data_IF_815158193869
#
_entry.id   IF_815158193869
#
_cell.length_a   1.000
_cell.length_b   1.000
_cell.length_c   1.000
_cell.angle_alpha   90.00
_cell.angle_beta   90.00
_cell.angle_gamma   90.00
#
_symmetry.space_group_name_H-M   'P 1'
#
loop_
_entity.id
_entity.type
_entity.pdbx_description
1 polymer ?
#
# COMPACT_ATOMS: atom_id res chain seq x y z
N UNK A 1 -1.45 19.18 5.10
CA UNK A 1 -1.09 18.03 5.80
C UNK A 1 -1.14 16.73 5.58
N UNK A 2 -2.47 16.21 6.16
CA UNK A 2 -2.81 14.47 5.96
C UNK A 2 -2.63 13.94 4.25
N UNK A 3 -2.82 14.95 3.25
CA UNK A 3 -2.79 14.08 2.09
C UNK A 3 -1.55 14.23 1.64
N UNK A 4 -0.36 14.85 2.65
CA UNK A 4 0.76 14.68 2.37
C UNK A 4 1.14 13.23 3.53
N UNK A 5 0.91 13.33 4.09
CA UNK A 5 1.47 12.18 5.15
C UNK A 5 0.85 10.86 4.68
N UNK A 6 -0.59 10.76 4.24
CA UNK A 6 -1.12 9.81 3.47
C UNK A 6 -0.12 9.08 2.40
N UNK A 7 0.39 10.04 1.05
CA UNK A 7 0.93 9.93 0.34
C UNK A 7 2.23 9.59 0.25
N UNK A 8 3.06 10.00 1.80
CA UNK A 8 4.38 9.10 1.83
C UNK A 8 4.16 8.05 2.38
N UNK A 9 3.21 7.43 2.86
CA UNK A 9 2.98 6.59 3.56
C UNK A 9 2.85 5.26 2.44
N UNK A 10 1.88 6.15 1.18
CA UNK A 10 1.75 4.93 0.01
C UNK A 10 3.20 4.76 -0.46
N UNK A 11 3.92 6.12 -0.49
CA UNK A 11 5.61 5.77 -1.48
C UNK A 11 6.14 4.80 -0.14
N UNK A 12 6.28 4.82 1.02
CA UNK A 12 7.24 4.04 1.48
C UNK A 12 6.68 2.34 1.35
N UNK A 13 5.14 2.08 1.55
CA UNK A 13 4.82 0.64 1.23
C UNK A 13 5.10 0.46 -0.08
N UNK A 14 5.14 1.13 -1.34
CA UNK A 14 5.58 1.00 -2.66
C UNK A 14 6.59 0.15 -3.00
N UNK A 15 7.83 1.78 -2.96
CA UNK A 15 9.20 1.89 -3.30
C UNK A 15 9.67 0.96 -2.98
N UNK A 16 10.05 0.32 -1.92
CA UNK A 16 10.99 -0.95 -1.51
C UNK A 16 10.72 -2.03 -2.43
N UNK A 17 9.42 -2.89 -2.47
CA UNK A 17 9.52 -3.94 -3.18
C UNK A 17 9.35 -3.55 -4.64
N UNK A 18 8.78 -2.60 -5.48
CA UNK A 18 9.02 -2.41 -6.99
C UNK A 18 10.28 -1.99 -6.88
N UNK A 19 11.05 -1.40 -6.70
CA UNK A 19 12.44 -0.91 -6.54
C UNK A 19 13.64 -2.06 -6.55
N UNK A 20 13.17 -3.11 -5.69
CA UNK A 20 14.23 -3.90 -5.43
C UNK A 20 13.84 -5.10 -6.97
N UNK A 21 12.42 -5.41 -7.27
CA UNK A 21 12.00 -6.27 -8.30
C UNK A 21 12.73 -4.85 -9.57
N UNK A 22 12.55 -3.84 -9.54
CA UNK A 22 13.11 -3.31 -10.89
C UNK A 22 14.58 -3.78 -11.33
N UNK A 23 15.24 -3.92 -10.11
CA UNK A 23 16.62 -3.79 -9.85
C UNK A 23 17.22 -5.35 -9.96
N UNK A 24 16.28 -5.76 -9.73
CA UNK A 24 16.50 -7.93 -9.25
C UNK A 24 15.39 -8.63 -10.07
N UNK A 25 15.17 -8.48 -11.85
CA UNK A 25 14.14 -9.18 -12.28
C UNK A 25 14.32 -10.57 -11.98
N UNK A 26 13.10 -11.13 -10.95
CA UNK A 26 12.90 -12.65 -10.98
C UNK A 26 11.20 -12.52 -10.20
N UNK A 27 10.67 -13.75 -10.94
CA UNK A 27 9.44 -14.07 -10.66
C UNK A 27 8.84 -14.27 -8.76
N UNK A 28 9.74 -14.45 -7.80
CA UNK A 28 9.49 -14.50 -6.47
C UNK A 28 9.76 -12.70 -5.95
N UNK A 29 10.37 -11.71 -6.46
CA UNK A 29 10.58 -10.46 -6.39
C UNK A 29 9.15 -9.63 -6.84
N UNK A 30 8.99 -9.92 -8.10
CA UNK A 30 7.81 -9.77 -9.25
C UNK A 30 6.38 -9.71 -8.01
N UNK A 31 6.18 -11.40 -7.65
CA UNK A 31 5.50 -11.80 -6.82
C UNK A 31 5.24 -10.66 -5.39
N UNK A 32 6.16 -10.58 -4.78
CA UNK A 32 6.32 -9.46 -3.74
C UNK A 32 5.85 -8.42 -4.45
N UNK A 33 6.41 -7.61 -5.00
CA UNK A 33 6.29 -6.20 -5.71
C UNK A 33 4.63 -6.17 -5.89
N UNK A 34 4.52 -7.10 -6.34
CA UNK A 34 2.79 -7.19 -6.10
C UNK A 34 1.69 -7.10 -5.31
N UNK A 35 2.42 -7.95 -4.34
CA UNK A 35 1.38 -8.11 -3.38
C UNK A 35 1.58 -7.21 -2.37
N UNK A 36 2.87 -6.21 -2.33
CA UNK A 36 3.26 -5.14 -1.93
C UNK A 36 1.90 -3.99 -2.36
N UNK A 37 2.07 -3.77 -3.58
CA UNK A 37 0.84 -2.89 -4.31
C UNK A 37 0.25 -3.36 -4.13
N UNK A 38 -0.52 -4.16 -3.47
CA UNK A 38 -1.90 -4.26 -3.53
C UNK A 38 -2.48 -4.39 -2.17
N UNK A 39 -1.42 -4.02 -1.32
CA UNK A 39 -1.91 -3.23 -0.22
C UNK A 39 -0.93 -1.73 0.42
N UNK A 40 -0.37 -1.05 -0.63
CA UNK A 40 -0.34 -0.19 -1.03
C UNK A 40 -1.24 0.54 -1.88
N UNK A 41 -2.40 0.68 -2.06
CA UNK A 41 -3.95 0.62 -2.62
C UNK A 41 -4.29 1.07 -1.34
N UNK A 42 -4.09 0.67 -0.58
CA UNK A 42 -4.99 1.54 1.00
C UNK A 42 -4.75 2.97 1.46
N UNK A 43 -3.21 2.81 1.08
CA UNK A 43 -2.86 4.87 1.45
C UNK A 43 -3.10 5.26 0.39
N UNK A 44 -2.61 5.05 -0.52
CA UNK A 44 -2.88 5.49 -2.15
C UNK A 44 -4.91 6.20 -2.19
N UNK A 45 -5.80 5.11 -1.70
CA UNK A 45 -6.75 5.52 -1.94
C UNK A 45 -7.13 6.59 -0.76
N UNK A 46 -6.71 6.15 0.45
CA UNK A 46 -6.52 7.11 1.43
C UNK A 46 -5.88 8.75 1.12
N UNK A 47 -4.94 8.74 0.49
CA UNK A 47 -4.60 10.43 0.47
C UNK A 47 -5.10 11.08 -0.71
N UNK A 48 -5.99 10.17 -1.84
CA UNK A 48 -6.93 10.26 -3.06
C UNK A 48 -8.31 10.99 -2.20
N UNK A 49 -8.77 10.37 -1.39
CA UNK A 49 -9.93 10.73 -0.59
C UNK A 49 -9.60 12.25 0.15
N UNK A 50 -8.52 12.37 1.02
CA UNK A 50 -8.01 13.22 2.08
C UNK A 50 -8.19 14.09 0.31
N UNK A 51 -7.55 14.39 -0.48
CA UNK A 51 -7.58 15.44 -1.39
C UNK A 51 -8.34 15.95 -2.62
N UNK A 52 -9.43 15.38 -1.96
CA UNK A 52 -10.87 15.54 -2.81
C UNK A 52 -11.39 15.83 -1.12
N UNK A 53 -11.26 16.19 -0.52
CA UNK A 53 -11.51 17.04 0.94
C UNK A 53 -12.69 16.09 1.83
N UNK A 54 -13.06 14.79 1.45
CA UNK A 54 -13.16 13.46 2.24
C UNK A 54 -12.08 13.08 3.20
N UNK A 55 -11.49 14.01 4.09
CA UNK A 55 -10.48 13.49 5.15
C UNK A 55 -10.75 12.22 6.04
N UNK A 56 -12.00 12.69 6.86
CA UNK A 56 -12.43 11.55 7.71
C UNK A 56 -12.15 9.70 7.03
N UNK A 57 -13.38 10.08 5.70
CA UNK A 57 -12.95 8.53 5.13
C UNK A 57 -11.71 8.44 4.42
N UNK A 58 -10.98 9.23 4.32
CA UNK A 58 -9.45 9.09 4.14
C UNK A 58 -8.45 8.27 5.26
N UNK A 59 -8.72 8.69 6.21
CA UNK A 59 -8.11 8.44 7.88
C UNK A 59 -8.96 7.27 8.14
N UNK A 60 -10.47 6.96 7.74
CA UNK A 60 -11.27 5.69 7.98
C UNK A 60 -10.53 4.24 7.06
N UNK A 61 -10.26 5.06 6.39
CA UNK A 61 -9.69 3.78 4.76
C UNK A 61 -8.30 3.26 5.85
N UNK A 62 -7.51 4.46 5.81
CA UNK A 62 -6.06 4.05 6.09
C UNK A 62 -5.91 3.02 7.65
N UNK A 63 -7.23 3.48 8.48
CA UNK A 63 -7.36 2.32 9.54
C UNK A 63 -7.22 0.92 9.28
N UNK A 64 -7.51 0.93 8.02
CA UNK A 64 -7.68 -1.23 7.29
C UNK A 64 -6.59 -1.45 7.45
N UNK A 65 -5.69 -0.68 7.01
CA UNK A 65 -3.90 -1.48 6.82
C UNK A 65 -3.25 -2.27 7.86
N UNK A 66 -3.83 -2.22 9.33
CA UNK A 66 -3.17 -3.43 9.98
C UNK A 66 -4.55 -5.08 9.73
N UNK A 67 -5.32 -4.52 9.54
CA UNK A 67 -6.50 -5.83 8.96
C UNK A 67 -5.94 -6.05 7.58
N UNK A 68 -5.88 -5.67 6.48
CA UNK A 68 -5.26 -6.23 5.46
C UNK A 68 -3.74 -6.91 5.50
N UNK A 69 -2.89 -6.33 6.50
CA UNK A 69 -1.24 -6.94 6.81
C UNK A 69 -1.87 -8.50 7.47
N UNK A 70 -3.26 -8.18 8.60
CA UNK A 70 -3.28 -9.54 9.45
C UNK A 70 -4.08 -10.77 8.15
N UNK A 71 -4.70 -10.14 7.42
CA UNK A 71 -5.56 -10.99 6.19
C UNK A 71 -4.61 -11.82 5.50
N UNK A 72 -3.92 -10.55 4.71
CA UNK A 72 -2.69 -11.23 3.63
C UNK A 72 -1.82 -12.22 4.46
N UNK A 73 -1.97 -12.74 5.28
CA UNK A 73 -0.53 -13.57 5.82
C UNK A 73 -1.78 -15.42 5.55
N UNK A 74 -3.39 -15.08 5.63
CA UNK A 74 -4.27 -16.08 5.61
C UNK A 74 -4.52 -16.71 4.47
N UNK A 75 -4.44 -16.15 3.65
CA UNK A 75 -4.49 -16.34 1.83
C UNK A 75 -2.93 -16.93 1.57
N UNK A 76 -3.09 -18.25 1.88
CA UNK A 76 -1.74 -18.89 0.93
C UNK A 76 -0.97 -18.43 0.22
N UNK A 77 0.44 -18.72 -0.01
CA UNK A 77 1.58 -18.13 -0.87
C UNK A 77 1.72 -19.51 -1.71
N UNK A 78 0.32 -19.94 -2.19
CA UNK A 78 0.79 -21.10 -3.13
C UNK A 78 1.29 -21.10 -4.27
#
# INVERSE_FOLDING_TARGET
AVTALLAAAYARTAARPFLHAALNPSPPLTQRAVGGGIRAMIPLQAALAARSGATTTGLAVMGLVPLARRLARKVSPT
#
